data_IF_640731129537
#
_entry.id   IF_640731129537
#
_cell.length_a   1.000
_cell.length_b   1.000
_cell.length_c   1.000
_cell.angle_alpha   90.00
_cell.angle_beta   90.00
_cell.angle_gamma   90.00
#
_symmetry.space_group_name_H-M   'P 1'
#
loop_
_entity.id
_entity.type
_entity.pdbx_description
1 polymer ?
#
# COMPACT_ATOMS: atom_id res chain seq x y z
N UNK A 1 -8.97 19.46 -56.99
CA UNK A 1 -8.84 18.47 -56.18
C UNK A 1 -8.36 18.93 -54.82
N UNK A 2 -9.08 19.13 -54.12
CA UNK A 2 -8.99 19.53 -52.53
C UNK A 2 -8.85 18.50 -51.41
N UNK A 3 -9.55 17.35 -51.58
CA UNK A 3 -10.27 16.74 -50.78
C UNK A 3 -8.86 15.21 -50.31
N UNK A 4 -7.84 15.49 -50.36
CA UNK A 4 -7.17 14.29 -50.04
C UNK A 4 -6.47 15.08 -48.99
N UNK A 5 -6.32 16.07 -48.80
CA UNK A 5 -5.12 16.47 -48.03
C UNK A 5 -5.85 16.40 -46.43
N UNK A 6 -6.82 16.78 -46.61
CA UNK A 6 -7.99 16.84 -45.17
C UNK A 6 -7.79 15.55 -44.50
N UNK A 7 -8.51 14.05 -45.77
CA UNK A 7 -8.67 12.90 -45.38
C UNK A 7 -7.81 11.97 -44.53
N UNK A 8 -6.27 12.53 -44.94
CA UNK A 8 -5.16 12.00 -44.75
C UNK A 8 -4.75 13.02 -42.96
N UNK A 9 -5.14 14.04 -43.02
CA UNK A 9 -5.11 14.95 -41.78
C UNK A 9 -5.68 13.86 -40.63
N UNK A 10 -7.15 13.88 -40.93
CA UNK A 10 -8.11 13.01 -39.71
C UNK A 10 -7.58 11.94 -39.60
N UNK A 11 -7.41 10.78 -40.58
CA UNK A 11 -6.68 9.66 -40.09
C UNK A 11 -4.96 9.35 -39.16
N UNK A 12 -4.28 10.34 -39.75
CA UNK A 12 -3.58 10.63 -38.73
C UNK A 12 -3.65 10.96 -37.74
N UNK A 13 -4.81 12.10 -36.95
CA UNK A 13 -5.12 12.14 -35.69
C UNK A 13 -5.88 11.78 -35.07
N UNK A 14 -6.62 10.81 -35.67
CA UNK A 14 -7.30 9.46 -34.89
C UNK A 14 -6.19 8.70 -34.91
N UNK A 15 -5.17 8.00 -35.40
CA UNK A 15 -4.08 7.26 -35.33
C UNK A 15 -3.09 7.57 -33.92
N UNK A 16 -3.11 9.03 -34.21
CA UNK A 16 -2.03 9.49 -32.91
C UNK A 16 -2.77 9.11 -31.44
N UNK A 17 -4.29 9.49 -31.73
CA UNK A 17 -4.98 9.72 -30.26
C UNK A 17 -5.13 7.87 -29.84
N UNK A 18 -5.42 6.98 -30.51
CA UNK A 18 -5.51 5.93 -30.45
C UNK A 18 -3.62 5.08 -30.11
N UNK A 19 -2.56 5.66 -30.68
CA UNK A 19 -1.99 5.03 -29.62
C UNK A 19 -1.01 5.81 -28.37
N UNK A 20 -1.60 7.07 -28.26
CA UNK A 20 -1.69 7.84 -26.88
C UNK A 20 -2.92 7.47 -26.07
N UNK A 21 -3.82 6.43 -26.19
CA UNK A 21 -4.85 5.70 -24.97
C UNK A 21 -3.96 4.42 -24.86
N UNK A 22 -3.21 3.83 -25.96
CA UNK A 22 -2.85 2.52 -25.85
C UNK A 22 -1.71 2.64 -24.90
N UNK A 23 -0.96 3.75 -25.03
CA UNK A 23 0.74 3.67 -24.09
C UNK A 23 0.14 4.31 -22.75
N UNK A 24 -0.68 4.56 -22.71
CA UNK A 24 -1.58 5.04 -21.12
C UNK A 24 -1.96 4.28 -20.77
N UNK A 25 -2.83 3.38 -21.26
CA UNK A 25 -3.22 2.05 -21.09
C UNK A 25 -2.20 0.95 -20.16
N UNK A 26 -1.23 0.92 -21.15
CA UNK A 26 -0.16 -0.09 -20.51
C UNK A 26 0.74 0.85 -19.50
N UNK A 27 1.22 1.82 -19.88
CA UNK A 27 1.44 2.52 -18.43
C UNK A 27 0.61 2.28 -16.94
N UNK A 28 -0.79 2.39 -16.93
CA UNK A 28 -1.85 1.84 -15.87
C UNK A 28 -1.42 0.71 -15.66
N UNK A 29 -1.55 -0.28 -16.46
CA UNK A 29 -1.48 -1.51 -16.32
C UNK A 29 0.23 -2.41 -15.85
N UNK A 30 1.18 -1.44 -16.39
CA UNK A 30 2.57 -2.11 -15.60
C UNK A 30 2.64 -1.29 -14.20
N UNK A 31 1.61 -0.13 -13.92
CA UNK A 31 1.69 0.39 -12.70
C UNK A 31 0.48 0.17 -11.30
N UNK A 32 -0.29 -0.77 -11.90
CA UNK A 32 -1.14 -1.52 -11.28
C UNK A 32 -0.70 -3.11 -11.16
N UNK A 33 0.04 -4.04 -11.69
CA UNK A 33 0.78 -5.27 -11.68
C UNK A 33 1.60 -5.70 -10.52
N UNK A 34 2.10 -4.40 -10.33
CA UNK A 34 2.90 -4.56 -9.16
C UNK A 34 2.80 -3.80 -7.61
N UNK A 35 1.79 -4.24 -7.01
CA UNK A 35 1.74 -4.18 -5.03
C UNK A 35 0.65 -4.80 -4.53
N UNK A 36 1.67 -6.31 -4.45
CA UNK A 36 0.94 -7.31 -3.56
C UNK A 36 1.54 -7.78 -2.50
N UNK A 37 3.17 -6.54 -1.92
CA UNK A 37 3.92 -7.45 -1.11
C UNK A 37 4.90 -6.11 -0.83
N UNK A 38 3.74 -5.07 -0.01
CA UNK A 38 3.96 -3.76 0.04
C UNK A 38 3.32 -3.15 1.54
N UNK A 39 4.03 -3.41 2.96
CA UNK A 39 3.30 -3.14 4.03
C UNK A 39 3.65 -1.95 4.11
N UNK A 40 4.71 -1.36 3.89
CA UNK A 40 5.64 -0.03 4.01
C UNK A 40 4.70 0.73 2.63
N UNK A 41 4.98 0.27 1.24
CA UNK A 41 4.96 1.14 0.30
C UNK A 41 3.27 1.07 0.12
N UNK A 42 2.35 0.22 0.68
CA UNK A 42 0.91 0.34 0.66
C UNK A 42 0.48 1.32 1.49
N UNK A 43 1.23 2.06 2.14
CA UNK A 43 0.99 3.15 3.08
C UNK A 43 1.28 4.39 2.47
N UNK A 44 1.87 4.26 1.86
CA UNK A 44 2.95 5.18 1.09
C UNK A 44 1.92 5.86 0.01
N UNK A 45 1.54 4.75 -1.05
CA UNK A 45 0.31 4.30 -2.43
C UNK A 45 -0.81 5.05 -1.76
N UNK A 46 -1.65 4.45 -0.95
CA UNK A 46 -2.17 4.85 -0.17
C UNK A 46 -2.33 6.35 0.25
N UNK A 47 -1.81 6.81 1.02
CA UNK A 47 -1.26 8.04 1.27
C UNK A 47 -1.11 9.26 0.05
N UNK A 48 -0.15 8.90 -1.05
CA UNK A 48 -0.32 9.81 -2.38
C UNK A 48 -1.08 9.39 -3.70
N UNK A 49 -2.31 8.20 -3.12
CA UNK A 49 -3.61 8.42 -3.81
C UNK A 49 -4.71 9.06 -2.58
N UNK A 50 -4.62 9.34 -1.80
CA UNK A 50 -5.31 10.04 -1.00
C UNK A 50 -5.36 11.76 -1.52
N UNK A 51 -3.35 12.39 -1.41
CA UNK A 51 -3.13 13.39 -1.25
C UNK A 51 -3.49 13.54 -3.04
N UNK A 52 -3.32 12.90 -3.76
CA UNK A 52 -4.19 13.00 -5.35
C UNK A 52 -5.46 13.47 -5.65
N UNK A 53 -6.71 12.45 -4.79
CA UNK A 53 -7.89 12.80 -4.81
C UNK A 53 -8.20 14.16 -4.27
N UNK A 54 -7.74 14.46 -2.67
CA UNK A 54 -7.85 15.11 -2.05
C UNK A 54 -7.60 16.86 -3.32
N UNK A 55 -6.80 16.69 -3.91
CA UNK A 55 -6.15 17.62 -4.89
C UNK A 55 -7.17 17.88 -6.08
N UNK A 56 -7.25 16.71 -6.60
CA UNK A 56 -8.32 16.71 -7.77
C UNK A 56 -9.78 17.05 -7.66
N UNK A 57 -10.26 16.72 -6.29
CA UNK A 57 -11.80 17.09 -6.56
C UNK A 57 -11.60 18.19 -5.09
N UNK A 58 -10.34 18.89 -4.23
CA UNK A 58 -10.74 20.25 -4.11
C UNK A 58 -10.03 21.25 -4.72
N UNK A 59 -9.35 20.96 -5.24
CA UNK A 59 -8.47 22.03 -6.29
C UNK A 59 -7.68 22.70 -5.24
N UNK A 60 -7.08 22.03 -4.72
CA UNK A 60 -5.98 22.33 -3.60
C UNK A 60 -4.57 23.72 -4.28
N UNK A 61 -5.07 24.31 -3.69
CA UNK A 61 -3.23 25.73 -3.75
C UNK A 61 -2.19 25.09 -3.26
N UNK A 62 -1.17 25.26 -3.79
CA UNK A 62 0.21 24.26 -3.46
C UNK A 62 0.31 24.77 -1.81
N UNK A 63 -0.02 25.87 -1.32
CA UNK A 63 -0.03 25.78 0.31
C UNK A 63 -0.79 25.19 1.05
N UNK A 64 -1.97 25.01 0.38
CA UNK A 64 -2.99 24.04 1.26
C UNK A 64 -2.47 22.42 1.01
N UNK A 65 -1.79 22.32 -0.18
CA UNK A 65 -1.53 20.93 -0.04
C UNK A 65 -0.38 20.25 0.65
N UNK A 66 0.54 21.41 0.62
CA UNK A 66 1.91 21.31 1.22
C UNK A 66 1.48 21.36 2.51
N UNK A 67 0.68 22.11 3.75
CA UNK A 67 -0.54 21.88 5.10
C UNK A 67 -0.94 20.34 4.80
N UNK A 68 -1.78 20.12 4.31
CA UNK A 68 -2.11 19.19 3.98
C UNK A 68 -1.25 17.45 4.07
N UNK A 69 -0.05 17.40 3.72
CA UNK A 69 1.12 16.67 3.63
C UNK A 69 1.90 16.56 4.92
N UNK A 70 1.78 17.74 5.52
CA UNK A 70 2.21 18.18 6.98
C UNK A 70 1.26 17.63 8.38
N UNK A 71 -0.17 17.49 8.05
CA UNK A 71 -1.42 17.26 8.63
C UNK A 71 -0.92 15.51 8.84
N UNK A 72 -1.04 15.32 7.42
CA UNK A 72 -0.77 13.34 7.07
C UNK A 72 0.21 13.27 8.24
N UNK A 73 1.72 13.75 8.22
CA UNK A 73 2.74 12.98 8.40
C UNK A 73 2.66 13.15 10.36
N UNK A 74 2.28 14.60 10.85
CA UNK A 74 2.13 14.47 12.27
C UNK A 74 1.02 13.51 12.71
N UNK A 75 0.04 13.15 11.92
CA UNK A 75 -1.20 12.23 12.47
C UNK A 75 -0.47 10.90 12.34
N UNK A 76 0.62 10.25 11.13
CA UNK A 76 1.19 9.52 11.16
C UNK A 76 2.49 8.90 12.35
N UNK A 77 2.74 10.13 12.83
CA UNK A 77 3.59 10.21 14.11
C UNK A 77 2.70 9.37 15.31
N UNK A 78 1.70 9.85 15.20
CA UNK A 78 0.66 9.72 17.03
C UNK A 78 0.95 8.58 16.51
N UNK A 79 -0.16 7.72 15.73
CA UNK A 79 0.02 7.01 15.15
C UNK A 79 1.23 5.73 15.77
N UNK A 80 2.26 6.05 15.32
CA UNK A 80 3.26 5.55 15.34
C UNK A 80 3.73 5.38 17.03
N UNK A 81 3.67 6.66 17.55
CA UNK A 81 3.79 6.37 19.11
C UNK A 81 2.98 5.86 20.17
N UNK A 82 1.47 5.92 19.40
CA UNK A 82 0.48 5.06 20.11
C UNK A 82 0.81 3.60 20.14
N UNK A 83 0.91 2.99 18.94
CA UNK A 83 1.18 1.90 18.68
C UNK A 83 2.80 0.96 19.64
N UNK A 84 3.49 2.03 19.85
CA UNK A 84 4.77 1.81 20.58
C UNK A 84 4.55 1.64 21.55
N UNK A 85 3.54 3.00 22.39
CA UNK A 85 3.13 2.65 23.79
C UNK A 85 2.20 1.34 24.23
N UNK A 86 1.06 0.76 23.51
CA UNK A 86 0.71 0.12 23.18
C UNK A 86 1.08 -1.76 23.07
N UNK A 87 2.10 -1.46 22.50
CA UNK A 87 2.96 -2.42 21.64
C UNK A 87 2.93 -3.87 23.05
N UNK A 88 3.23 -3.35 24.37
CA UNK A 88 3.32 -4.20 25.31
C UNK A 88 2.16 -5.21 25.59
N UNK A 89 1.18 -4.06 25.76
CA UNK A 89 -0.67 -4.65 26.22
C UNK A 89 -0.65 -5.68 24.94
N UNK A 90 -0.06 -5.72 23.69
CA UNK A 90 -0.69 -6.72 23.09
C UNK A 90 0.03 -7.51 22.55
N UNK A 91 1.29 -7.56 23.13
CA UNK A 91 2.44 -8.69 23.58
C UNK A 91 1.68 -9.33 24.75
N UNK A 92 1.29 -8.98 25.35
CA UNK A 92 0.53 -9.73 27.23
C UNK A 92 -0.56 -10.42 26.61
N UNK A 93 -1.42 -9.91 25.81
CA UNK A 93 -2.90 -10.42 24.63
C UNK A 93 -2.39 -11.68 24.40
N UNK A 94 -1.04 -11.58 23.60
CA UNK A 94 -1.04 -13.08 22.68
C UNK A 94 -0.48 -13.85 23.75
N UNK A 95 0.70 -13.51 24.61
CA UNK A 95 1.17 -14.40 25.02
C UNK A 95 0.00 -15.14 26.57
N UNK A 96 -0.98 -14.59 26.89
CA UNK A 96 -2.01 -14.80 27.90
C UNK A 96 -2.92 -15.83 26.83
N UNK A 97 -3.33 -15.28 25.54
CA UNK A 97 -3.70 -16.72 24.37
C UNK A 97 -3.06 -17.82 24.08
N UNK A 98 -1.37 -17.62 24.01
CA UNK A 98 -0.86 -18.68 23.94
C UNK A 98 -0.65 -20.26 24.65
N UNK A 99 -0.70 -19.40 26.05
CA UNK A 99 -0.66 -19.67 27.76
C UNK A 99 -1.80 -21.05 27.73
N UNK A 100 -3.11 -19.89 27.39
CA UNK A 100 -4.43 -20.75 27.24
C UNK A 100 -4.64 -22.00 26.43
N UNK A 101 -3.87 -21.97 24.65
CA UNK A 101 -4.08 -22.69 23.98
C UNK A 101 -3.11 -23.95 24.75
N UNK A 102 -1.35 -23.70 25.15
CA UNK A 102 -0.86 -24.78 25.42
C UNK A 102 -1.73 -25.53 26.80
N UNK A 103 -2.85 -24.80 27.57
CA UNK A 103 -3.12 -25.87 28.70
C UNK A 103 -3.81 -26.85 28.29
N UNK A 104 -4.40 -26.72 27.02
CA UNK A 104 -5.22 -28.20 26.07
C UNK A 104 -4.92 -28.96 25.46
N UNK A 105 -3.45 -28.41 25.28
CA UNK A 105 -2.52 -29.40 23.98
C UNK A 105 -1.93 -30.60 24.94
N UNK A 106 -1.56 -31.79 24.05
CA UNK A 106 -0.81 -32.87 25.24
C UNK A 106 0.69 -32.54 24.88
N UNK A 107 1.33 -33.46 25.10
CA UNK A 107 3.18 -32.59 25.07
C UNK A 107 3.13 -32.54 22.99
N UNK A 108 3.17 -33.67 22.77
CA UNK A 108 3.45 -34.12 21.39
C UNK A 108 2.85 -32.90 20.52
N UNK A 109 1.94 -32.20 20.64
CA UNK A 109 0.86 -30.76 19.91
C UNK A 109 1.46 -29.70 20.55
N UNK A 110 1.60 -29.50 21.27
CA UNK A 110 2.85 -28.57 22.44
C UNK A 110 3.76 -28.51 21.37
N UNK A 111 4.91 -29.47 21.41
CA UNK A 111 6.08 -28.83 20.14
C UNK A 111 5.72 -28.72 18.80
N UNK A 112 4.66 -29.16 18.20
CA UNK A 112 3.92 -28.49 17.19
C UNK A 112 3.70 -26.92 17.16
N UNK A 113 2.74 -26.71 17.89
CA UNK A 113 2.05 -25.68 18.16
C UNK A 113 3.36 -24.39 18.39
N UNK A 114 4.49 -24.63 19.03
CA UNK A 114 5.97 -23.81 19.33
C UNK A 114 6.64 -23.54 18.01
N UNK A 115 6.75 -24.61 16.53
CA UNK A 115 7.26 -24.52 15.42
C UNK A 115 5.85 -23.53 15.08
N UNK A 116 4.80 -24.08 14.68
CA UNK A 116 3.96 -22.98 13.88
C UNK A 116 3.96 -21.50 14.42
N UNK A 117 4.41 -21.18 15.96
CA UNK A 117 4.59 -20.11 16.85
C UNK A 117 5.78 -19.00 15.43
N UNK A 118 6.82 -20.13 15.81
CA UNK A 118 8.23 -19.87 15.62
C UNK A 118 8.07 -18.93 13.96
N UNK A 119 7.65 -20.28 12.89
CA UNK A 119 7.57 -19.97 11.78
C UNK A 119 6.74 -18.83 11.20
N UNK A 120 5.56 -18.62 12.46
CA UNK A 120 4.68 -17.45 12.25
C UNK A 120 5.48 -15.89 12.51
N UNK A 121 6.78 -16.22 13.42
CA UNK A 121 7.23 -14.66 13.81
C UNK A 121 8.28 -14.79 12.93
N UNK A 122 9.30 -15.69 12.38
CA UNK A 122 9.93 -15.78 11.29
C UNK A 122 9.51 -15.56 10.10
N UNK A 123 8.39 -15.37 9.79
CA UNK A 123 7.53 -15.20 8.44
C UNK A 123 7.28 -13.21 8.77
N UNK A 124 6.77 -13.07 9.52
CA UNK A 124 6.92 -11.59 10.27
C UNK A 124 8.12 -10.72 10.20
N UNK A 125 9.34 -11.36 10.85
CA UNK A 125 10.76 -10.61 10.63
C UNK A 125 10.76 -10.69 9.07
N UNK A 126 10.60 -11.59 8.07
CA UNK A 126 11.03 -11.65 7.06
C UNK A 126 10.31 -10.35 6.11
N UNK A 127 8.82 -10.49 6.37
CA UNK A 127 8.08 -9.16 5.88
C UNK A 127 8.84 -7.96 6.26
N UNK A 128 8.73 -7.94 7.16
CA UNK A 128 9.66 -6.45 8.38
C UNK A 128 10.97 -6.16 7.95
N UNK A 129 11.81 -7.11 7.46
CA UNK A 129 13.49 -7.10 7.07
C UNK A 129 13.46 -6.21 5.49
N UNK A 130 12.53 -7.28 4.50
CA UNK A 130 12.16 -6.76 3.33
C UNK A 130 11.30 -5.32 3.04
N UNK A 131 11.05 -4.85 4.31
CA UNK A 131 10.29 -3.34 3.85
C UNK A 131 11.27 -2.40 4.36
N UNK A 132 12.55 -2.66 5.03
CA UNK A 132 13.79 -1.54 5.24
C UNK A 132 14.25 -1.12 4.19
#
# INVERSE_FOLDING_TARGET
MKASRSAAFYLFLTFVSGTAVGAFGLWLYNTQSVSASKSGSRSEMYRKQYLSEMNTRLKLAPEQLQKLTAILDATQQLYRELNEKHKPEYQAIQQHQTQQVESILDPAQREEYHKILKEREERRRRDSSHGR
#
